data_IF_601568967845
#
_entry.id   IF_601568967845
#
_cell.length_a   1.000
_cell.length_b   1.000
_cell.length_c   1.000
_cell.angle_alpha   90.00
_cell.angle_beta   90.00
_cell.angle_gamma   90.00
#
_symmetry.space_group_name_H-M   'P 1'
#
loop_
_entity.id
_entity.type
_entity.pdbx_description
1 polymer ?
#
# COMPACT_ATOMS: atom_id res chain seq x y z
N UNK A 1 9.23 -0.77 -0.27
CA UNK A 1 9.24 -2.41 -0.69
C UNK A 1 10.60 -2.64 -1.45
N UNK A 2 11.30 -3.84 -1.35
CA UNK A 2 11.71 -4.77 -2.54
C UNK A 2 10.92 -5.05 -3.66
N UNK A 3 12.02 -5.06 -4.79
CA UNK A 3 11.42 -5.48 -5.94
C UNK A 3 10.84 -6.44 -6.55
N UNK A 4 10.79 -7.79 -5.62
CA UNK A 4 10.25 -9.02 -5.03
C UNK A 4 8.94 -9.13 -4.70
N UNK A 5 8.68 -8.31 -3.62
CA UNK A 5 7.11 -7.82 -3.14
C UNK A 5 5.72 -7.58 -4.60
N UNK A 6 6.26 -6.79 -5.36
CA UNK A 6 5.42 -6.71 -6.83
C UNK A 6 4.82 -7.76 -7.51
N UNK A 7 5.98 -8.64 -7.81
CA UNK A 7 5.39 -10.39 -8.37
C UNK A 7 4.47 -11.23 -7.68
N UNK A 8 4.70 -11.10 -5.81
CA UNK A 8 3.67 -11.60 -5.03
C UNK A 8 2.69 -10.93 -5.47
N UNK A 9 2.14 -9.53 -5.51
CA UNK A 9 0.86 -8.45 -5.86
C UNK A 9 0.27 -8.93 -6.60
N UNK A 10 1.09 -9.56 -7.34
CA UNK A 10 0.08 -9.72 -9.34
C UNK A 10 -0.19 -11.39 -8.77
N UNK A 11 0.44 -12.12 -8.27
CA UNK A 11 -0.17 -13.35 -7.81
C UNK A 11 -1.39 -13.40 -7.16
N UNK A 12 -2.12 -12.32 -6.18
CA UNK A 12 -2.86 -11.75 -5.23
C UNK A 12 -4.07 -11.58 -5.98
N UNK A 13 -5.05 -12.47 -5.62
CA UNK A 13 -6.76 -11.77 -6.09
C UNK A 13 -6.85 -10.12 -5.86
N UNK A 14 -7.60 -9.75 -6.64
CA UNK A 14 -7.93 -8.41 -6.32
C UNK A 14 -8.49 -7.66 -5.46
N UNK A 15 -9.50 -8.99 -4.66
CA UNK A 15 -9.74 -9.04 -3.46
C UNK A 15 -9.35 -8.57 -2.04
N UNK A 16 -7.70 -9.44 -2.53
CA UNK A 16 -7.08 -9.49 -1.22
C UNK A 16 -5.84 -8.34 -1.68
N UNK A 17 -5.97 -7.29 -2.50
CA UNK A 17 -5.26 -6.51 -3.53
C UNK A 17 -6.17 -5.27 -2.53
N UNK A 18 -7.35 -5.61 -2.72
CA UNK A 18 -8.08 -4.40 -1.94
C UNK A 18 -8.32 -4.04 -0.20
N UNK A 19 -7.98 -5.67 -0.03
CA UNK A 19 -8.04 -5.70 1.09
C UNK A 19 -6.12 -5.42 1.95
N UNK A 20 -5.47 -5.62 1.33
CA UNK A 20 -4.25 -4.67 1.80
C UNK A 20 -4.36 -3.30 1.66
N UNK A 21 -4.52 -2.59 0.98
CA UNK A 21 -5.06 -1.29 0.31
C UNK A 21 -5.36 -0.95 1.59
N UNK A 22 -6.50 -0.92 2.10
CA UNK A 22 -7.20 -0.97 3.29
C UNK A 22 -6.27 -0.60 4.58
N UNK A 23 -5.90 -2.21 4.87
CA UNK A 23 -5.08 -1.94 5.86
C UNK A 23 -3.48 -1.36 5.87
N UNK A 24 -2.72 -1.16 4.55
CA UNK A 24 -2.09 -0.15 4.40
C UNK A 24 -2.83 1.74 4.61
N UNK A 25 -3.86 1.58 4.30
CA UNK A 25 -3.81 2.80 4.35
C UNK A 25 -4.63 3.34 6.13
N UNK A 26 -5.31 2.62 6.60
CA UNK A 26 -5.05 2.54 8.46
C UNK A 26 -4.16 2.84 8.93
N UNK A 27 -3.08 2.01 8.35
CA UNK A 27 -1.44 2.25 9.25
C UNK A 27 -1.00 4.00 8.52
N UNK A 28 -1.44 3.95 7.59
CA UNK A 28 -0.98 5.46 6.80
C UNK A 28 -1.38 6.35 7.91
N UNK A 29 -2.86 6.41 7.76
CA UNK A 29 -3.65 7.44 9.07
C UNK A 29 -3.29 7.66 10.49
N UNK A 30 -2.81 5.93 10.99
CA UNK A 30 -1.83 6.34 12.23
C UNK A 30 -0.94 6.52 12.47
N UNK A 31 0.03 6.25 11.42
CA UNK A 31 1.55 7.15 11.45
C UNK A 31 1.33 8.50 11.24
N UNK A 32 0.36 8.99 10.57
CA UNK A 32 -0.05 10.55 10.40
C UNK A 32 -0.52 11.16 11.78
N UNK A 33 -1.47 10.19 12.35
CA UNK A 33 -1.68 10.76 13.93
C UNK A 33 -0.75 10.61 15.22
N UNK A 34 0.37 9.47 14.83
CA UNK A 34 1.15 9.33 15.54
C UNK A 34 2.41 10.69 15.93
N UNK A 35 2.68 11.05 14.20
CA UNK A 35 3.73 12.02 13.84
C UNK A 35 3.15 13.53 14.28
N UNK A 36 1.69 13.57 14.16
CA UNK A 36 1.11 15.12 14.72
C UNK A 36 1.12 14.91 16.32
N UNK A 37 0.94 13.60 16.82
CA UNK A 37 1.16 14.05 18.08
C UNK A 37 2.23 13.84 19.11
N UNK A 38 3.64 13.81 17.95
CA UNK A 38 4.96 14.57 18.31
C UNK A 38 5.64 13.32 18.89
N UNK A 39 4.94 11.64 18.82
CA UNK A 39 5.20 10.68 19.56
C UNK A 39 6.00 10.03 18.58
N UNK A 40 6.40 10.15 17.34
CA UNK A 40 7.11 9.19 16.63
C UNK A 40 7.74 10.17 15.56
N UNK A 41 9.36 10.05 15.45
CA UNK A 41 9.99 10.60 14.21
C UNK A 41 10.13 9.86 12.94
N UNK A 42 9.57 9.13 12.94
CA UNK A 42 9.15 7.70 11.80
C UNK A 42 9.27 8.15 10.40
N UNK A 43 10.31 8.49 9.82
CA UNK A 43 10.77 8.56 8.09
C UNK A 43 9.77 7.72 7.48
N UNK A 44 9.15 6.18 7.44
CA UNK A 44 8.14 5.60 6.68
C UNK A 44 6.74 6.15 6.34
N UNK A 45 6.46 6.94 6.64
CA UNK A 45 5.55 7.71 5.80
C UNK A 45 5.47 7.34 4.09
N UNK A 46 6.26 7.62 3.66
CA UNK A 46 6.83 8.02 2.07
C UNK A 46 6.75 6.09 1.73
N UNK A 47 7.88 5.76 2.50
CA UNK A 47 7.66 4.10 1.89
C UNK A 47 5.89 3.28 1.81
N UNK A 48 5.20 3.71 3.35
CA UNK A 48 3.49 3.34 3.35
C UNK A 48 2.87 3.77 2.22
N UNK A 49 2.90 5.29 1.89
CA UNK A 49 2.68 5.77 1.22
C UNK A 49 2.90 5.03 -0.78
N UNK A 50 4.54 5.03 -1.07
CA UNK A 50 4.42 4.60 -2.34
C UNK A 50 4.34 2.68 -2.14
N UNK A 51 4.01 2.39 -1.27
CA UNK A 51 3.53 0.82 -1.46
C UNK A 51 1.97 1.06 -1.68
N UNK A 52 1.38 1.72 -0.82
CA UNK A 52 -0.40 1.87 -1.42
C UNK A 52 -0.07 2.20 -2.53
N UNK A 53 0.63 2.83 -3.38
CA UNK A 53 0.36 3.60 -4.48
C UNK A 53 0.94 2.51 -6.01
N UNK A 54 1.61 1.96 -4.98
CA UNK A 54 2.05 0.21 -6.09
C UNK A 54 1.09 -0.90 -6.10
N UNK A 55 0.36 -0.90 -5.14
CA UNK A 55 -0.67 -2.00 -5.23
C UNK A 55 -1.80 -1.55 -6.12
N UNK A 56 -2.43 0.10 -5.62
CA UNK A 56 -3.23 0.51 -7.13
C UNK A 56 -2.90 0.58 -8.36
N UNK A 57 -1.65 0.93 -8.55
CA UNK A 57 -1.24 0.07 -9.97
C UNK A 57 -1.22 -1.02 -10.71
N UNK A 58 -0.95 -2.02 -9.84
CA UNK A 58 -1.10 -3.36 -10.05
C UNK A 58 -2.92 -3.88 -9.74
N UNK A 59 -3.55 -3.05 -9.09
CA UNK A 59 -5.49 -3.15 -9.52
C UNK A 59 -5.48 -3.17 -11.00
N UNK A 60 -4.91 -1.52 -11.19
CA UNK A 60 -5.34 -1.16 -12.65
C UNK A 60 -5.13 -1.58 -13.43
N UNK A 61 -3.71 -1.94 -13.51
CA UNK A 61 -3.09 -3.10 -14.52
C UNK A 61 -4.30 -4.14 -14.67
N UNK A 62 -4.62 -5.05 -13.60
CA UNK A 62 -5.64 -6.13 -13.83
C UNK A 62 -6.51 -5.65 -14.44
N UNK A 63 -7.19 -4.39 -14.18
CA UNK A 63 -8.50 -4.16 -15.16
C UNK A 63 -8.52 -4.11 -16.30
N UNK A 64 -7.51 -3.52 -16.71
CA UNK A 64 -6.99 -2.98 -18.29
C UNK A 64 -6.93 -4.29 -19.00
N UNK A 65 -6.33 -5.36 -18.20
CA UNK A 65 -5.83 -6.36 -18.81
C UNK A 65 -7.15 -7.50 -18.87
N UNK A 66 -7.96 -7.39 -18.23
CA UNK A 66 -9.24 -7.80 -18.40
C UNK A 66 -10.51 -7.25 -18.82
N UNK A 67 -10.17 -6.09 -19.98
CA UNK A 67 -11.15 -5.44 -20.86
C UNK A 67 -10.46 -5.16 -21.92
#
# INVERSE_FOLDING_TARGET
>A
MKQNDIRALQEKTVAELQAQVAELSKELARARLEMKAGRRQNTHIAMIADDVARVKTVIRKKELETA
#
